data_IF_180357590623
#
_entry.id   IF_180357590623
#
_cell.length_a   1.000
_cell.length_b   1.000
_cell.length_c   1.000
_cell.angle_alpha   90.00
_cell.angle_beta   90.00
_cell.angle_gamma   90.00
#
_symmetry.space_group_name_H-M   'P 1'
#
loop_
_entity.id
_entity.type
_entity.pdbx_description
1 polymer ?
#
# COMPACT_ATOMS: atom_id res chain seq x y z
N UNK A 1 9.52 48.63 -4.36
CA UNK A 1 10.02 47.50 -3.59
C UNK A 1 9.71 46.65 -4.39
N UNK A 2 10.33 45.65 -5.08
CA UNK A 2 10.01 44.59 -5.46
C UNK A 2 10.08 43.29 -3.94
N UNK A 3 9.77 42.12 -3.87
CA UNK A 3 10.34 41.33 -2.98
C UNK A 3 10.99 40.66 -3.42
N UNK A 4 12.43 40.45 -2.54
CA UNK A 4 13.49 40.21 -3.10
C UNK A 4 12.92 38.05 -2.54
N UNK A 5 13.06 37.66 -3.73
CA UNK A 5 13.14 36.17 -4.13
C UNK A 5 14.29 35.67 -2.89
N UNK A 6 13.94 35.16 -2.07
CA UNK A 6 15.01 33.93 -0.92
C UNK A 6 15.68 33.16 -1.95
N UNK A 7 16.76 33.06 -2.36
CA UNK A 7 17.68 32.24 -2.89
C UNK A 7 17.11 30.91 -3.26
N UNK A 8 16.62 30.36 -4.39
CA UNK A 8 16.09 28.90 -4.57
C UNK A 8 17.44 28.18 -3.95
N UNK A 9 17.37 27.07 -3.20
CA UNK A 9 18.28 26.11 -3.25
C UNK A 9 18.60 25.34 -4.20
N UNK A 10 19.61 24.36 -3.85
CA UNK A 10 19.94 23.43 -5.13
C UNK A 10 19.36 22.55 -5.62
N UNK A 11 18.72 22.72 -7.24
CA UNK A 11 17.48 21.64 -7.46
C UNK A 11 17.87 20.41 -6.85
N UNK A 12 16.70 19.63 -6.58
CA UNK A 12 16.47 18.07 -5.83
C UNK A 12 16.04 17.41 -6.73
N UNK A 13 16.20 15.96 -6.54
CA UNK A 13 15.20 15.37 -7.34
C UNK A 13 15.45 14.54 -6.41
N UNK A 14 14.09 14.01 -5.88
CA UNK A 14 13.91 12.79 -4.62
C UNK A 14 12.71 12.07 -5.26
N UNK A 15 13.26 10.65 -5.06
CA UNK A 15 12.85 9.28 -5.60
C UNK A 15 11.85 8.76 -4.41
N UNK A 16 10.46 8.63 -4.63
CA UNK A 16 9.63 7.98 -3.81
C UNK A 16 9.09 6.24 -3.92
N UNK A 17 9.80 6.17 -3.56
CA UNK A 17 8.66 4.48 -3.88
C UNK A 17 7.57 4.61 -3.13
N UNK A 18 6.45 3.93 -3.41
CA UNK A 18 5.29 3.76 -2.47
C UNK A 18 4.72 3.30 -3.12
N UNK A 19 3.54 3.05 -2.07
CA UNK A 19 2.48 1.84 -2.54
C UNK A 19 1.08 2.17 -3.07
N UNK A 20 1.05 1.19 -4.20
CA UNK A 20 0.10 1.36 -5.55
C UNK A 20 -1.47 2.66 -4.70
N UNK A 21 -1.67 1.86 -3.75
CA UNK A 21 -3.03 2.57 -2.84
C UNK A 21 -3.09 4.10 -2.31
N UNK A 22 -1.52 4.03 -2.59
CA UNK A 22 -1.25 5.69 -2.50
C UNK A 22 -1.14 7.12 -3.36
N UNK A 23 -1.64 6.24 -5.31
CA UNK A 23 -1.10 7.12 -6.00
C UNK A 23 -1.91 8.21 -5.84
N UNK A 24 -3.08 8.02 -5.79
CA UNK A 24 -3.87 9.35 -5.81
C UNK A 24 -3.47 11.07 -4.95
N UNK A 25 -3.49 10.06 -3.70
CA UNK A 25 -2.75 11.02 -2.08
C UNK A 25 -1.77 11.81 -2.66
N UNK A 26 -0.68 11.04 -3.09
CA UNK A 26 0.71 10.78 -2.93
C UNK A 26 1.03 12.35 -4.06
N UNK A 27 -0.04 11.98 -5.30
CA UNK A 27 0.17 12.85 -6.79
C UNK A 27 -0.39 14.07 -5.92
N UNK A 28 -1.47 14.59 -5.82
CA UNK A 28 -2.06 15.99 -4.98
C UNK A 28 -1.16 16.26 -3.50
N UNK A 29 -0.46 15.32 -3.06
CA UNK A 29 0.89 15.72 -2.13
C UNK A 29 2.36 16.37 -2.76
N UNK A 30 2.44 16.30 -4.04
CA UNK A 30 3.59 16.35 -4.34
C UNK A 30 3.20 17.64 -4.71
N UNK A 31 1.83 17.98 -5.49
CA UNK A 31 1.54 19.56 -6.12
C UNK A 31 1.74 20.34 -5.30
N UNK A 32 1.16 19.98 -3.78
CA UNK A 32 1.19 20.99 -2.79
C UNK A 32 2.85 21.20 -2.27
N UNK A 33 3.38 20.42 -2.24
CA UNK A 33 4.83 20.22 -1.69
C UNK A 33 5.43 21.09 -2.49
N UNK A 34 5.63 20.49 -3.56
CA UNK A 34 6.39 21.89 -5.27
C UNK A 34 6.07 23.01 -5.29
N UNK A 35 5.10 23.42 -5.16
CA UNK A 35 4.42 25.04 -4.81
C UNK A 35 5.73 25.45 -3.73
N UNK A 36 5.61 24.80 -2.63
CA UNK A 36 6.08 25.43 -1.59
C UNK A 36 7.95 25.38 -1.79
N UNK A 37 8.40 24.27 -1.91
CA UNK A 37 9.25 23.90 -2.85
C UNK A 37 10.17 23.95 -3.84
N UNK A 38 10.03 25.12 -4.78
CA UNK A 38 10.33 25.17 -6.23
C UNK A 38 11.34 24.50 -6.70
N UNK A 39 12.53 24.27 -6.03
CA UNK A 39 13.81 23.47 -5.76
C UNK A 39 14.01 21.75 -5.66
N UNK A 40 12.75 21.18 -4.89
CA UNK A 40 12.58 19.98 -5.10
C UNK A 40 11.71 19.94 -6.16
N UNK A 41 12.05 18.73 -6.96
CA UNK A 41 11.02 17.39 -7.49
C UNK A 41 10.90 16.61 -7.19
N UNK A 42 9.65 16.03 -7.31
CA UNK A 42 9.40 14.19 -6.41
C UNK A 42 8.88 13.53 -7.78
N UNK A 43 9.70 12.68 -7.54
CA UNK A 43 9.29 11.46 -9.09
C UNK A 43 8.87 10.09 -8.04
N UNK A 44 7.47 9.49 -8.63
CA UNK A 44 7.21 8.72 -7.95
C UNK A 44 7.42 7.04 -8.63
N UNK A 45 8.01 6.27 -8.06
CA UNK A 45 7.63 5.11 -8.12
C UNK A 45 6.31 3.93 -7.84
N UNK A 46 5.19 3.74 -8.43
CA UNK A 46 4.25 3.14 -7.76
C UNK A 46 3.90 1.84 -8.06
N UNK A 47 3.94 0.94 -7.42
CA UNK A 47 3.31 -0.59 -7.16
C UNK A 47 3.43 -1.23 -6.18
N UNK A 48 2.75 -2.28 -5.70
CA UNK A 48 2.63 -3.16 -4.66
C UNK A 48 3.94 -2.93 -3.75
N UNK A 49 4.00 -3.15 -2.47
CA UNK A 49 5.11 -2.60 -1.80
C UNK A 49 6.43 -3.98 -1.70
N UNK A 50 5.97 -5.28 -2.26
CA UNK A 50 6.66 -6.35 -2.52
C UNK A 50 7.66 -6.18 -3.32
N UNK A 51 6.84 -5.46 -4.70
CA UNK A 51 7.88 -5.31 -5.95
C UNK A 51 8.64 -4.00 -5.62
N UNK A 52 8.56 -2.92 -5.28
CA UNK A 52 9.08 -2.20 -4.41
C UNK A 52 10.31 -2.49 -3.68
N UNK A 53 10.09 -3.34 -2.56
CA UNK A 53 10.91 -4.00 -1.45
C UNK A 53 11.76 -4.65 -2.87
N UNK A 54 11.40 -5.49 -3.58
CA UNK A 54 12.41 -6.58 -4.83
C UNK A 54 13.37 -5.30 -5.09
N UNK A 55 12.95 -4.06 -5.81
CA UNK A 55 13.51 -3.16 -6.47
C UNK A 55 14.53 -2.51 -5.32
N UNK A 56 14.28 -1.97 -4.56
CA UNK A 56 15.91 -1.39 -3.37
C UNK A 56 16.20 -3.19 -2.97
N UNK A 57 15.77 -3.87 -2.94
CA UNK A 57 17.10 -4.90 -2.41
C UNK A 57 18.03 -5.15 -3.76
N UNK A 58 17.34 -4.72 -4.97
CA UNK A 58 18.35 -4.85 -6.14
C UNK A 58 19.07 -3.71 -6.32
N UNK A 59 19.16 -2.47 -5.83
CA UNK A 59 20.26 -1.09 -5.47
C UNK A 59 19.80 -0.30 -6.12
N UNK A 60 18.00 -0.55 -6.60
CA UNK A 60 17.43 0.79 -7.62
C UNK A 60 17.03 2.16 -6.52
N UNK A 61 17.77 3.00 -7.12
CA UNK A 61 17.34 4.37 -6.29
C UNK A 61 16.02 4.50 -5.90
N UNK A 62 16.35 4.74 -4.63
CA UNK A 62 15.36 5.15 -3.54
C UNK A 62 15.35 6.16 -2.91
N UNK A 63 14.60 7.20 -2.16
CA UNK A 63 15.08 8.72 -1.47
C UNK A 63 14.63 8.09 -0.06
N UNK A 64 13.10 7.86 -0.35
CA UNK A 64 11.64 7.58 0.32
C UNK A 64 10.81 6.56 0.02
N UNK A 65 10.62 5.64 1.14
CA UNK A 65 9.62 4.15 1.04
C UNK A 65 8.96 4.66 1.41
N UNK A 66 7.47 4.15 1.16
CA UNK A 66 6.16 4.34 1.53
C UNK A 66 5.34 2.87 1.60
N UNK A 67 5.45 1.70 2.64
CA UNK A 67 4.52 0.88 2.22
C UNK A 67 3.13 0.51 2.54
N UNK A 68 2.73 -0.52 2.41
CA UNK A 68 1.20 -0.29 2.79
C UNK A 68 1.28 -1.33 3.59
N UNK A 69 2.35 -2.00 4.15
CA UNK A 69 2.50 -3.09 5.33
C UNK A 69 3.59 -2.90 6.20
N UNK A 70 3.62 -3.65 7.25
CA UNK A 70 4.98 -3.17 8.67
C UNK A 70 5.81 -4.53 7.55
N UNK A 71 5.54 -5.46 6.95
CA UNK A 71 6.30 -6.65 6.93
C UNK A 71 7.33 -6.06 5.76
N UNK A 72 7.40 -5.17 4.66
CA UNK A 72 7.96 -4.89 3.72
C UNK A 72 9.14 -3.73 4.25
N UNK A 73 8.85 -3.10 5.03
CA UNK A 73 9.42 -2.16 6.10
C UNK A 73 10.75 -2.59 6.83
N UNK A 74 9.98 -3.86 7.94
CA UNK A 74 10.97 -4.22 8.77
C UNK A 74 12.17 -5.08 8.04
N UNK A 75 11.74 -5.91 6.51
CA UNK A 75 12.85 -6.35 5.97
C UNK A 75 14.13 -5.36 5.57
N UNK A 76 14.15 -4.20 5.67
CA UNK A 76 15.38 -3.06 5.29
C UNK A 76 15.57 -2.10 6.33
N UNK A 77 15.17 -2.56 7.37
CA UNK A 77 15.65 -2.06 8.92
C UNK A 77 16.31 -2.50 9.53
N UNK A 78 17.10 -1.96 9.47
CA UNK A 78 18.50 -1.94 10.12
C UNK A 78 18.72 -2.61 11.70
N UNK A 79 18.10 -2.23 12.35
CA UNK A 79 17.71 -2.02 14.00
C UNK A 79 16.68 -3.53 13.99
N UNK A 80 15.99 -4.02 13.00
CA UNK A 80 15.36 -5.95 13.07
C UNK A 80 16.71 -6.30 12.38
N UNK A 81 17.73 -5.94 12.16
CA UNK A 81 18.83 -6.98 11.26
C UNK A 81 19.30 -8.02 12.07
N UNK A 82 18.74 -8.78 12.97
CA UNK A 82 18.96 -9.85 14.06
C UNK A 82 17.74 -10.57 14.31
N UNK A 83 16.55 -10.12 14.26
CA UNK A 83 15.31 -10.70 13.70
C UNK A 83 14.99 -11.44 12.10
N UNK A 84 15.69 -12.69 12.43
CA UNK A 84 15.65 -13.52 11.20
C UNK A 84 14.33 -13.75 11.00
N UNK A 85 12.82 -13.42 11.40
CA UNK A 85 11.68 -13.47 11.00
C UNK A 85 11.48 -12.30 10.03
N UNK A 86 11.58 -11.43 10.62
CA UNK A 86 11.11 -10.10 10.25
C UNK A 86 12.47 -8.92 8.89
N UNK A 87 13.38 -9.09 9.55
CA UNK A 87 14.63 -9.19 8.24
C UNK A 87 15.54 -10.41 8.05
N UNK A 88 15.38 -11.14 7.23
CA UNK A 88 15.92 -12.87 7.10
C UNK A 88 16.89 -12.86 6.23
N UNK A 89 17.27 -11.27 5.89
CA UNK A 89 18.43 -10.36 4.61
C UNK A 89 19.43 -10.15 6.06
N UNK A 90 18.63 -9.31 6.96
CA UNK A 90 19.83 -8.73 7.54
C UNK A 90 19.83 -7.32 7.21
N UNK A 91 19.28 -6.68 6.37
CA UNK A 91 19.48 -5.36 5.69
C UNK A 91 19.29 -4.38 6.54
N UNK A 92 19.98 -3.30 6.54
CA UNK A 92 20.15 -1.83 6.97
C UNK A 92 20.23 -0.85 6.07
N UNK A 93 18.90 -0.59 5.39
CA UNK A 93 18.99 0.26 3.79
C UNK A 93 18.27 1.52 4.38
N UNK A 94 17.45 1.42 5.64
CA UNK A 94 16.77 2.84 5.87
C UNK A 94 17.86 3.39 6.80
N UNK A 95 17.08 4.70 7.05
CA UNK A 95 17.85 5.77 8.26
C UNK A 95 17.30 5.37 9.32
N UNK A 96 17.64 4.43 10.00
CA UNK A 96 16.59 3.72 11.70
C UNK A 96 15.42 4.87 11.92
N UNK A 97 16.29 6.01 12.45
CA UNK A 97 15.34 7.07 13.63
C UNK A 97 13.79 7.97 12.37
N UNK A 98 14.32 7.34 11.38
CA UNK A 98 13.09 8.40 10.44
C UNK A 98 12.22 7.39 10.06
N UNK A 99 11.85 5.72 10.14
CA UNK A 99 10.82 4.98 10.19
C UNK A 99 9.65 5.78 11.01
N UNK A 100 8.45 6.00 10.61
CA UNK A 100 7.43 6.38 11.00
C UNK A 100 5.67 5.33 10.72
N UNK A 101 5.01 5.47 11.61
CA UNK A 101 3.74 4.11 11.19
C UNK A 101 2.84 5.96 10.79
N UNK A 102 3.21 6.13 8.96
CA UNK A 102 2.84 7.59 8.78
C UNK A 102 1.07 7.57 8.57
N UNK A 103 0.46 6.39 9.01
CA UNK A 103 -1.25 6.09 8.75
C UNK A 103 -1.79 4.65 8.91
N UNK A 104 -2.95 4.70 9.09
CA UNK A 104 -4.14 3.78 9.28
C UNK A 104 -4.60 3.49 8.37
N UNK A 105 -4.94 2.55 7.67
CA UNK A 105 -6.36 2.07 6.03
C UNK A 105 -7.23 1.06 7.00
N UNK A 106 -7.97 0.71 6.12
CA UNK A 106 -8.89 -0.80 6.31
C UNK A 106 -8.82 -1.62 5.05
N UNK A 107 -9.12 -2.65 5.32
CA UNK A 107 -9.37 -4.12 4.13
C UNK A 107 -10.86 -3.91 4.14
N UNK A 108 -11.19 -3.85 2.89
CA UNK A 108 -12.52 -3.55 3.03
C UNK A 108 -13.17 -4.66 2.33
N UNK A 109 -14.15 -5.66 1.95
CA UNK A 109 -15.27 -6.05 0.89
C UNK A 109 -15.66 -5.15 0.22
N UNK A 110 -15.67 -5.41 -1.23
CA UNK A 110 -15.95 -4.17 -2.30
C UNK A 110 -17.33 -5.02 -3.21
N UNK A 111 -17.49 -4.31 -4.13
CA UNK A 111 -18.66 -4.92 -5.15
C UNK A 111 -18.77 -3.73 -6.27
N UNK A 112 -18.77 -4.39 -7.08
CA UNK A 112 -19.38 -3.82 -8.33
C UNK A 112 -20.58 -3.09 -8.42
N UNK A 113 -20.71 -2.10 -9.40
CA UNK A 113 -22.44 -1.40 -8.91
C UNK A 113 -23.03 -2.15 -9.09
N UNK A 114 -24.60 -2.06 -8.90
CA UNK A 114 -25.64 -2.90 -8.41
C UNK A 114 -25.46 -3.83 -7.22
N UNK A 115 -24.22 -4.17 -7.30
CA UNK A 115 -23.89 -5.91 -6.58
C UNK A 115 -24.82 -6.67 -6.86
N UNK A 116 -24.59 -7.13 -7.93
CA UNK A 116 -25.45 -8.49 -8.62
C UNK A 116 -25.64 -9.40 -7.82
N UNK A 117 -24.43 -10.30 -7.13
CA UNK A 117 -24.49 -10.69 -6.44
C UNK A 117 -25.05 -11.16 -5.14
N UNK A 118 -25.66 -10.01 -4.46
CA UNK A 118 -26.05 -9.51 -3.42
C UNK A 118 -25.17 -10.04 -1.97
N UNK A 119 -23.91 -9.68 -2.28
CA UNK A 119 -22.47 -9.58 -1.09
C UNK A 119 -22.66 -8.61 -0.03
N UNK A 120 -23.03 -8.85 1.27
CA UNK A 120 -23.47 -7.92 2.37
C UNK A 120 -21.99 -7.85 3.25
N UNK A 121 -21.21 -9.00 3.12
CA UNK A 121 -20.43 -9.13 4.51
C UNK A 121 -19.81 -10.37 4.09
N UNK A 122 -18.16 -10.53 4.89
CA UNK A 122 -16.98 -10.94 5.09
C UNK A 122 -17.97 -12.44 5.57
N UNK A 123 -18.55 -12.67 6.46
CA UNK A 123 -19.44 -13.95 6.45
C UNK A 123 -19.76 -14.77 5.47
N UNK A 124 -20.72 -13.51 4.58
CA UNK A 124 -21.30 -14.16 3.64
C UNK A 124 -20.73 -14.32 2.48
N UNK A 125 -19.22 -14.14 2.21
CA UNK A 125 -18.30 -14.23 1.57
C UNK A 125 -18.03 -15.24 1.47
N UNK A 126 -17.95 -15.88 3.23
CA UNK A 126 -16.72 -17.04 3.21
C UNK A 126 -17.47 -18.31 3.12
N UNK A 127 -18.83 -18.49 3.18
CA UNK A 127 -19.85 -19.49 2.41
C UNK A 127 -19.94 -19.34 1.02
N UNK A 128 -20.34 -18.10 0.65
CA UNK A 128 -20.23 -17.81 -0.92
C UNK A 128 -19.19 -19.15 -1.51
N UNK A 129 -17.83 -18.40 -1.20
CA UNK A 129 -16.48 -19.10 -1.07
C UNK A 129 -16.45 -20.72 -1.49
N UNK A 130 -16.74 -21.37 0.14
CA UNK A 130 -17.11 -22.13 -0.08
C UNK A 130 -17.95 -23.18 -0.88
N UNK A 131 -19.02 -22.65 -1.16
CA UNK A 131 -20.25 -22.97 -2.53
C UNK A 131 -19.72 -22.98 -3.95
N UNK A 132 -18.49 -22.38 -3.99
CA UNK A 132 -18.07 -21.92 -5.29
C UNK A 132 -19.39 -21.23 -6.04
N UNK A 133 -20.19 -20.30 -5.54
CA UNK A 133 -20.71 -19.51 -6.49
C UNK A 133 -20.40 -18.15 -6.44
N UNK A 134 -19.14 -17.73 -6.32
CA UNK A 134 -18.38 -15.91 -6.56
C UNK A 134 -17.21 -16.29 -6.47
N UNK A 135 -17.16 -15.26 -7.59
CA UNK A 135 -15.61 -14.67 -8.36
C UNK A 135 -14.96 -13.31 -7.49
N UNK A 136 -13.86 -14.28 -6.28
CA UNK A 136 -13.42 -12.87 -5.12
C UNK A 136 -11.91 -12.29 -6.20
N UNK A 137 -11.64 -10.85 -6.45
CA UNK A 137 -10.52 -10.30 -6.30
C UNK A 137 -9.43 -10.15 -5.68
N UNK A 138 -8.64 -10.61 -5.09
CA UNK A 138 -7.61 -10.02 -4.56
C UNK A 138 -6.15 -10.16 -4.83
N UNK A 139 -5.40 -9.49 -3.94
CA UNK A 139 -3.88 -9.43 -4.40
C UNK A 139 -2.90 -11.02 -4.29
N UNK A 140 -2.15 -10.96 -4.77
CA UNK A 140 -1.29 -12.00 -4.91
C UNK A 140 -0.38 -12.07 -3.44
N UNK A 141 0.26 -13.26 -3.33
CA UNK A 141 1.32 -13.36 -1.76
C UNK A 141 1.90 -12.36 -1.91
N UNK A 142 2.78 -11.80 -3.03
CA UNK A 142 3.49 -10.19 -2.47
C UNK A 142 2.93 -9.13 -2.58
N UNK A 143 1.61 -8.77 -2.75
CA UNK A 143 1.01 -7.55 -2.82
C UNK A 143 0.22 -7.68 -1.33
N UNK A 144 0.31 -6.35 -0.41
CA UNK A 144 0.25 -6.64 0.98
C UNK A 144 -1.33 -6.94 1.05
N UNK A 145 -1.88 -5.88 0.23
CA UNK A 145 -3.31 -6.37 0.61
C UNK A 145 -4.03 -7.77 0.30
N UNK A 146 -2.96 -8.68 -0.49
CA UNK A 146 -3.33 -9.95 -0.89
C UNK A 146 -2.90 -10.57 0.81
N UNK A 147 -1.77 -10.29 1.48
CA UNK A 147 -1.49 -11.20 2.72
C UNK A 147 -2.40 -10.54 3.48
N UNK A 148 -3.36 -9.60 3.92
CA UNK A 148 -4.15 -9.29 4.76
C UNK A 148 -5.47 -10.05 4.12
N UNK A 149 -5.39 -10.53 2.90
CA UNK A 149 -6.71 -11.58 2.67
C UNK A 149 -6.42 -12.39 2.79
N UNK A 150 -5.30 -13.20 2.87
CA UNK A 150 -4.63 -14.36 3.56
C UNK A 150 -5.33 -14.15 5.02
N UNK A 151 -5.04 -13.86 6.21
CA UNK A 151 -4.99 -13.44 7.22
C UNK A 151 -6.65 -13.74 7.47
N UNK A 152 -7.35 -12.98 6.62
CA UNK A 152 -9.36 -13.03 6.65
C UNK A 152 -9.45 -14.63 6.11
N UNK A 153 -9.18 -15.47 5.47
CA UNK A 153 -8.89 -16.76 4.78
C UNK A 153 -8.77 -17.55 6.36
N UNK A 154 -7.72 -16.96 7.43
CA UNK A 154 -7.01 -17.96 7.77
C UNK A 154 -8.31 -17.66 9.19
N UNK A 155 -8.88 -16.82 9.58
CA UNK A 155 -9.66 -16.33 10.04
C UNK A 155 -10.89 -17.21 9.93
N UNK A 156 -11.65 -17.35 8.88
CA UNK A 156 -12.99 -18.20 8.44
C UNK A 156 -12.43 -19.71 8.29
N UNK A 157 -10.98 -20.18 8.18
CA UNK A 157 -10.95 -21.46 8.24
C UNK A 157 -10.81 -21.86 6.91
N UNK A 158 -10.50 -20.61 5.75
CA UNK A 158 -10.31 -21.07 4.30
C UNK A 158 -8.96 -21.41 4.20
N UNK A 159 -8.97 -22.59 3.05
CA UNK A 159 -7.48 -22.69 1.91
C UNK A 159 -7.62 -22.19 0.82
N UNK A 160 -6.79 -21.04 1.05
CA UNK A 160 -6.16 -20.07 -0.66
C UNK A 160 -5.97 -21.43 -1.90
N UNK A 161 -5.25 -22.52 -1.56
CA UNK A 161 -4.98 -23.13 -2.69
C UNK A 161 -6.41 -23.79 -3.07
N UNK A 162 -6.83 -24.16 -1.78
CA UNK A 162 -8.60 -25.25 -2.20
C UNK A 162 -9.49 -24.08 -3.31
N UNK A 163 -9.22 -22.55 -2.75
CA UNK A 163 -9.88 -21.70 -3.65
C UNK A 163 -9.85 -21.40 -4.75
N UNK A 164 -8.58 -21.36 -4.74
CA UNK A 164 -7.92 -21.20 -6.34
C UNK A 164 -8.18 -22.40 -7.16
N UNK A 165 -7.95 -23.87 -7.04
CA UNK A 165 -8.40 -24.73 -7.32
C UNK A 165 -10.07 -25.08 -7.91
N UNK A 166 -10.49 -24.24 -7.26
CA UNK A 166 -12.09 -24.22 -7.40
C UNK A 166 -12.22 -23.29 -8.76
N UNK A 167 -11.98 -22.29 -8.80
CA UNK A 167 -11.74 -21.25 -9.87
C UNK A 167 -12.88 -20.16 -9.56
N UNK A 168 -12.56 -20.06 -7.87
CA UNK A 168 -12.88 -18.37 -7.69
C UNK A 168 -12.51 -17.66 -6.76
N UNK A 169 -11.04 -17.66 -7.38
CA UNK A 169 -10.09 -16.52 -7.02
C UNK A 169 -9.23 -15.97 -8.45
N UNK A 170 -9.80 -14.96 -8.63
CA UNK A 170 -8.69 -14.42 -9.48
C UNK A 170 -7.81 -13.50 -8.88
N UNK A 171 -6.59 -12.87 -9.31
CA UNK A 171 -5.63 -12.20 -8.28
C UNK A 171 -4.87 -10.89 -9.26
N UNK A 172 -4.51 -9.94 -9.00
CA UNK A 172 -3.80 -8.84 -9.11
C UNK A 172 -2.49 -8.79 -8.23
N UNK A 173 -1.39 -8.06 -9.71
CA UNK A 173 0.07 -8.00 -8.75
C UNK A 173 0.20 -6.57 -8.19
N UNK A 174 -1.11 -5.57 -7.86
CA UNK A 174 -1.14 -4.77 -6.82
C UNK A 174 -2.39 -4.47 -7.09
N UNK A 175 -2.78 -4.00 -5.78
CA UNK A 175 -4.07 -3.18 -5.42
C UNK A 175 -4.94 -2.48 -6.36
N UNK A 176 -4.51 -2.25 -7.27
CA UNK A 176 -4.78 -1.11 -8.69
C UNK A 176 -5.59 -2.29 -9.53
N UNK A 177 -4.94 -3.30 -9.64
CA UNK A 177 -5.01 -4.48 -10.94
C UNK A 177 -6.42 -4.88 -9.81
N UNK A 178 -6.59 -4.87 -9.03
CA UNK A 178 -7.67 -5.90 -7.77
C UNK A 178 -8.85 -4.97 -7.99
N UNK A 179 -8.64 -3.84 -7.66
CA UNK A 179 -9.86 -2.74 -7.79
C UNK A 179 -10.59 -1.93 -8.99
N UNK A 180 -9.14 -2.31 -10.47
CA UNK A 180 -10.38 -2.49 -11.68
C UNK A 180 -11.04 -3.73 -12.03
N UNK A 181 -10.59 -5.06 -11.79
CA UNK A 181 -11.34 -6.25 -11.92
C UNK A 181 -12.76 -6.20 -11.27
N UNK A 182 -12.53 -5.43 -9.78
CA UNK A 182 -14.37 -4.93 -9.39
C UNK A 182 -15.30 -3.98 -10.46
N UNK A 183 -14.36 -2.79 -10.37
CA UNK A 183 -14.54 -1.58 -11.35
C UNK A 183 -15.50 -2.33 -12.51
N UNK A 184 -14.97 -3.20 -13.29
CA UNK A 184 -14.90 -3.43 -14.70
C UNK A 184 -16.28 -4.69 -14.34
N UNK A 185 -16.34 -4.93 -13.22
CA UNK A 185 -17.15 -6.47 -13.27
C UNK A 185 -16.79 -7.76 -13.32
N UNK A 186 -15.66 -7.85 -14.09
CA UNK A 186 -14.32 -8.79 -14.11
C UNK A 186 -14.54 -9.81 -13.27
N UNK A 187 -14.49 -9.23 -11.65
CA UNK A 187 -15.20 -10.17 -10.17
C UNK A 187 -16.27 -9.58 -9.90
N UNK A 188 -16.91 -10.75 -9.09
CA UNK A 188 -18.29 -10.68 -8.22
C UNK A 188 -17.88 -9.54 -7.15
N UNK A 189 -16.80 -9.51 -6.24
CA UNK A 189 -16.30 -8.99 -5.37
C UNK A 189 -14.56 -8.62 -5.30
N UNK A 190 -13.98 -7.59 -4.36
CA UNK A 190 -12.92 -7.73 -4.64
C UNK A 190 -12.32 -7.59 -2.78
N UNK A 191 -11.06 -7.88 -2.61
CA UNK A 191 -10.74 -7.25 -0.89
C UNK A 191 -9.46 -6.09 -1.09
N UNK A 192 -9.88 -5.21 -1.09
CA UNK A 192 -8.91 -3.85 -1.63
C UNK A 192 -9.03 -2.89 0.35
N UNK A 193 -8.14 -2.00 0.09
CA UNK A 193 -7.72 -0.43 0.98
C UNK A 193 -10.02 -0.12 1.09
N UNK A 194 -10.07 0.50 1.80
CA UNK A 194 -11.00 1.64 2.09
C UNK A 194 -10.91 2.66 0.95
N UNK A 195 -9.39 3.08 0.87
CA UNK A 195 -8.73 4.22 -0.07
C UNK A 195 -8.78 4.22 -1.18
N UNK A 196 -8.80 3.19 -1.82
CA UNK A 196 -8.78 2.49 -3.25
C UNK A 196 -10.44 2.39 -3.86
N UNK A 197 -10.60 1.86 -2.46
CA UNK A 197 -12.77 1.72 -2.89
C UNK A 197 -13.39 3.47 -3.34
N UNK A 198 -12.60 3.98 -1.99
CA UNK A 198 -13.23 5.67 -2.39
C UNK A 198 -12.62 6.40 -3.75
N UNK A 199 -11.65 5.92 -4.05
CA UNK A 199 -10.93 6.35 -4.94
C UNK A 199 -11.65 6.22 -6.36
N UNK A 200 -11.87 5.02 -6.61
CA UNK A 200 -12.85 4.18 -7.55
C UNK A 200 -14.37 4.46 -7.37
N UNK A 201 -14.68 5.00 -6.63
CA UNK A 201 -16.11 5.18 -6.40
C UNK A 201 -16.73 3.76 -6.27
N UNK A 202 -16.42 2.69 -5.29
CA UNK A 202 -16.74 1.55 -5.52
C UNK A 202 -17.64 1.08 -4.02
N UNK A 203 -18.71 0.60 -4.19
CA UNK A 203 -19.44 0.06 -3.26
C UNK A 203 -18.58 -0.85 -1.73
N UNK A 204 -18.49 -0.03 -1.06
CA UNK A 204 -17.88 -1.08 0.43
C UNK A 204 -19.05 -1.31 1.22
N UNK A 205 -19.40 -2.68 0.91
CA UNK A 205 -20.27 -3.58 1.96
C UNK A 205 -19.82 -4.11 2.99
N UNK A 206 -18.76 -4.19 3.49
CA UNK A 206 -18.33 -4.76 5.16
C UNK A 206 -16.64 -3.99 5.13
N UNK A 207 -16.13 -4.21 6.34
CA UNK A 207 -14.91 -3.93 6.46
C UNK A 207 -14.41 -4.96 7.40
N UNK A 208 -12.76 -5.37 7.25
CA UNK A 208 -12.01 -6.16 7.95
C UNK A 208 -11.97 -5.45 9.11
N UNK A 209 -12.32 -6.39 11.00
CA UNK A 209 -11.94 -5.99 12.02
C UNK A 209 -10.52 -6.70 11.97
N UNK A 210 -10.00 -5.89 12.97
CA UNK A 210 -8.24 -6.36 13.78
C UNK A 210 -8.23 -7.59 14.09
N UNK A 211 -8.95 -8.54 14.49
CA UNK A 211 -9.37 -10.08 14.72
C UNK A 211 -9.26 -10.71 13.74
N UNK A 212 -9.80 -9.69 12.69
CA UNK A 212 -9.64 -10.66 11.26
C UNK A 212 -8.15 -10.08 10.52
N UNK A 213 -7.58 -9.58 10.42
CA UNK A 213 -6.23 -9.80 9.62
C UNK A 213 -5.26 -8.71 10.43
N UNK A 214 -5.46 -7.76 11.45
CA UNK A 214 -4.65 -7.10 12.67
C UNK A 214 -4.84 -5.48 11.97
N UNK A 215 -3.84 -4.92 12.70
CA UNK A 215 -4.33 -3.11 11.99
C UNK A 215 -3.23 -3.36 10.87
N UNK A 216 -3.82 -2.23 10.05
CA UNK A 216 -3.34 -1.97 8.17
C UNK A 216 -2.76 -0.69 8.27
N UNK A 217 -1.46 -0.64 8.77
CA UNK A 217 -0.25 0.07 8.91
C UNK A 217 0.74 0.36 7.99
N UNK A 218 0.64 2.12 7.54
CA UNK A 218 1.86 1.61 6.48
C UNK A 218 2.59 2.78 6.99
N UNK A 219 3.99 2.52 6.79
CA UNK A 219 5.44 3.15 7.39
C UNK A 219 5.71 3.60 6.31
N UNK A 220 6.47 4.50 6.90
CA UNK A 220 7.48 5.24 5.71
C UNK A 220 9.01 5.46 6.70
N UNK A 221 10.02 4.92 5.81
CA UNK A 221 11.19 5.37 6.08
C UNK A 221 12.22 6.42 4.78
N UNK A 222 13.27 6.57 5.34
CA UNK A 222 14.35 7.47 4.20
C UNK A 222 15.18 6.66 4.22
N UNK A 223 15.66 5.87 2.89
CA UNK A 223 16.61 5.65 2.31
C UNK A 223 18.05 6.15 2.90
N UNK A 224 19.25 5.13 2.77
CA UNK A 224 20.49 6.06 3.44
C UNK A 224 20.87 6.49 2.00
N UNK A 225 21.36 7.52 1.97
CA UNK A 225 22.22 7.99 0.64
C UNK A 225 22.47 9.26 0.70
N UNK A 226 22.87 9.79 -0.33
CA UNK A 226 23.20 11.23 -0.31
C UNK A 226 21.58 12.54 -0.12
N UNK A 227 20.45 12.19 -0.30
CA UNK A 227 19.79 13.21 0.11
C UNK A 227 18.98 12.74 1.45
N UNK A 228 19.41 12.30 2.45
CA UNK A 228 18.30 12.11 3.51
C UNK A 228 18.01 12.94 3.81
N UNK A 229 18.41 14.59 4.08
CA UNK A 229 17.94 15.91 4.56
C UNK A 229 16.77 16.00 3.73
N UNK A 230 16.60 16.29 2.39
CA UNK A 230 15.91 16.74 1.46
C UNK A 230 14.30 15.32 2.17
N UNK A 231 14.80 13.79 1.94
CA UNK A 231 13.64 13.22 1.92
C UNK A 231 12.90 13.27 3.51
N UNK A 232 13.72 13.53 4.38
CA UNK A 232 13.29 13.85 5.91
C UNK A 232 12.30 15.51 5.71
N UNK A 233 12.73 15.69 5.09
CA UNK A 233 12.11 17.29 5.20
C UNK A 233 10.86 16.79 4.13
N UNK A 234 10.14 15.97 3.48
CA UNK A 234 9.19 15.62 2.54
C UNK A 234 8.67 14.70 3.37
N UNK A 235 9.21 13.56 3.84
CA UNK A 235 8.84 12.97 5.08
C UNK A 235 8.11 13.55 6.36
N UNK A 236 8.61 14.72 6.92
CA UNK A 236 7.88 15.52 7.40
C UNK A 236 7.14 16.19 6.98
N UNK A 237 6.70 16.80 5.94
CA UNK A 237 5.73 17.22 5.13
C UNK A 237 4.48 16.25 5.04
N UNK A 238 4.73 15.12 5.24
CA UNK A 238 3.77 14.46 5.07
C UNK A 238 2.96 13.68 6.10
N UNK A 239 3.81 14.27 7.49
CA UNK A 239 2.73 14.40 8.57
C UNK A 239 2.24 15.62 9.19
N UNK A 240 2.41 16.58 8.34
CA UNK A 240 1.85 17.92 8.25
C UNK A 240 0.01 17.71 8.36
N UNK A 241 -1.04 18.62 9.32
CA UNK A 241 -2.31 18.61 9.23
C UNK A 241 -2.39 19.03 7.77
N UNK A 242 -1.77 19.56 6.87
CA UNK A 242 -1.50 20.27 5.68
C UNK A 242 -1.35 19.14 4.76
N UNK A 243 -1.00 17.93 5.20
CA UNK A 243 -1.09 17.07 3.71
C UNK A 243 -1.96 15.82 4.57
#
# INVERSE_FOLDING_TARGET
NAPTEAPAGEPVELIVFAAASMTETMNQLKEMYEQNNPNVTVTYNFDSSGTLLTQIKEGADCDLFVSAALKQMDTVDGSLKDDTEKNPDGLDLIVTDSRVDLLENKVTLTVPEGNPKGIESFDQLAELLKSGDVLLAMGNSDVPVGQYTMKIFDYYGLDEAALAASGVLTYGSNVKEVTSQVSEAAADCGIIYATDAFSAGLTVVDSATPEMCGQVIYPAAVLKGDKEDAAQDFLAYLQTDAA
#
